data_IF_420878999511
#
_entry.id   IF_420878999511
#
_cell.length_a   1.000
_cell.length_b   1.000
_cell.length_c   1.000
_cell.angle_alpha   90.00
_cell.angle_beta   90.00
_cell.angle_gamma   90.00
#
_symmetry.space_group_name_H-M   'P 1'
#
loop_
_entity.id
_entity.type
_entity.pdbx_description
1 polymer ?
#
# COMPACT_ATOMS: atom_id res chain seq x y z
N UNK A 1 -4.67 20.26 6.73
CA UNK A 1 -4.37 19.48 5.18
C UNK A 1 -4.38 18.35 5.50
N UNK A 2 -5.09 17.69 4.79
CA UNK A 2 -5.25 15.98 4.56
C UNK A 2 -3.72 16.04 3.30
N UNK A 3 -2.36 15.84 4.11
CA UNK A 3 -1.19 15.29 2.66
C UNK A 3 -1.90 14.38 1.94
N UNK A 4 -2.17 14.24 0.26
CA UNK A 4 -2.55 12.95 -0.11
C UNK A 4 -0.80 12.09 -0.05
N UNK A 5 -1.30 11.04 0.61
CA UNK A 5 -0.67 10.03 0.64
C UNK A 5 -0.03 9.48 -0.85
N UNK A 6 1.63 9.45 -0.81
CA UNK A 6 2.22 9.00 -1.72
C UNK A 6 2.24 7.40 -1.69
N UNK A 7 1.33 7.23 -2.41
CA UNK A 7 1.45 5.67 -2.92
C UNK A 7 2.27 5.12 -4.05
N UNK A 8 2.63 5.95 -4.97
CA UNK A 8 3.89 5.57 -5.74
C UNK A 8 5.29 6.21 -5.38
N UNK A 9 6.12 6.09 -5.55
CA UNK A 9 7.69 6.60 -5.23
C UNK A 9 8.01 7.19 -6.45
N UNK A 10 8.25 9.12 -6.32
CA UNK A 10 8.50 9.46 -7.24
C UNK A 10 9.69 9.27 -7.81
N UNK A 11 9.47 10.05 -9.02
CA UNK A 11 10.65 10.13 -10.04
C UNK A 11 12.10 10.86 -9.30
N UNK A 12 11.54 11.73 -8.81
CA UNK A 12 12.94 12.88 -8.45
C UNK A 12 13.62 12.06 -6.89
N UNK A 13 12.88 11.09 -6.45
CA UNK A 13 13.25 10.44 -4.92
C UNK A 13 14.09 9.25 -5.64
N UNK A 14 14.60 8.59 -6.82
CA UNK A 14 14.47 7.92 -7.71
C UNK A 14 16.18 8.69 -8.24
N UNK A 15 15.94 10.01 -8.83
CA UNK A 15 16.57 10.57 -9.55
C UNK A 15 17.47 10.70 -8.72
N UNK A 16 17.30 11.60 -6.86
CA UNK A 16 17.97 12.00 -5.84
C UNK A 16 18.70 10.60 -5.51
N UNK A 17 18.83 8.95 -5.51
CA UNK A 17 19.25 8.33 -4.95
C UNK A 17 20.29 8.02 -6.18
N UNK A 18 20.01 7.97 -7.22
CA UNK A 18 21.10 7.59 -8.35
C UNK A 18 22.03 8.49 -8.87
N UNK A 19 21.89 9.98 -8.65
CA UNK A 19 22.68 11.01 -8.92
C UNK A 19 23.64 11.15 -7.51
N UNK A 20 23.50 10.41 -6.39
CA UNK A 20 23.60 10.77 -5.34
C UNK A 20 25.05 9.45 -5.27
N UNK A 21 24.44 8.53 -5.75
CA UNK A 21 25.33 7.10 -6.12
C UNK A 21 25.92 6.93 -7.01
N UNK A 22 25.83 7.76 -8.31
CA UNK A 22 27.14 8.18 -9.21
C UNK A 22 28.27 9.36 -8.87
N UNK A 23 27.81 10.15 -7.92
CA UNK A 23 28.64 10.77 -7.50
C UNK A 23 29.61 10.29 -6.32
N UNK A 24 29.28 9.13 -5.56
CA UNK A 24 29.98 8.67 -4.32
C UNK A 24 31.07 7.89 -5.56
N UNK A 25 30.74 7.18 -6.86
CA UNK A 25 31.94 6.82 -7.40
C UNK A 25 32.90 7.50 -7.92
N UNK A 26 33.42 8.96 -7.27
CA UNK A 26 34.12 9.28 -7.50
C UNK A 26 34.48 10.16 -8.96
N UNK A 27 32.95 10.40 -9.64
CA UNK A 27 32.71 10.45 -11.16
C UNK A 27 32.42 11.76 -10.73
N UNK A 28 33.03 13.29 -11.19
CA UNK A 28 32.47 14.48 -11.63
C UNK A 28 30.96 14.38 -12.01
N UNK A 29 30.45 15.64 -11.61
CA UNK A 29 28.95 15.92 -12.66
C UNK A 29 29.41 16.25 -14.19
N UNK A 30 29.79 15.65 -14.70
CA UNK A 30 30.07 15.25 -16.27
C UNK A 30 28.62 15.70 -16.95
N UNK A 31 29.26 15.33 -18.90
CA UNK A 31 27.98 15.17 -19.50
C UNK A 31 26.73 14.20 -19.10
N UNK A 32 27.65 13.03 -19.08
CA UNK A 32 26.78 11.78 -18.68
C UNK A 32 25.53 11.95 -17.26
N UNK A 33 25.93 12.89 -16.54
CA UNK A 33 25.32 13.20 -15.22
C UNK A 33 24.38 13.89 -15.62
N UNK A 34 24.68 14.99 -16.38
CA UNK A 34 23.65 15.42 -16.94
C UNK A 34 22.65 15.59 -17.68
N UNK A 35 22.70 14.66 -18.62
CA UNK A 35 21.97 14.04 -19.31
C UNK A 35 21.18 13.00 -18.89
N UNK A 36 21.58 11.85 -17.82
CA UNK A 36 20.58 11.69 -17.12
C UNK A 36 19.55 12.20 -15.78
N UNK A 37 20.10 13.07 -15.08
CA UNK A 37 19.80 13.73 -14.40
C UNK A 37 19.05 14.93 -14.30
N UNK A 38 19.27 15.95 -15.71
CA UNK A 38 19.14 17.40 -15.18
C UNK A 38 18.23 17.63 -16.70
N UNK A 39 19.03 17.18 -17.96
CA UNK A 39 18.58 18.12 -18.89
C UNK A 39 17.23 17.53 -19.49
N UNK A 40 16.46 16.46 -18.91
CA UNK A 40 15.70 15.63 -19.11
C UNK A 40 15.85 14.69 -20.91
N UNK A 41 17.13 14.84 -20.94
CA UNK A 41 17.61 13.21 -21.98
C UNK A 41 17.39 12.10 -21.73
N UNK A 42 17.16 12.10 -20.54
CA UNK A 42 16.84 10.96 -19.89
C UNK A 42 15.41 11.13 -18.81
N UNK A 43 14.50 10.39 -19.06
CA UNK A 43 13.01 10.59 -18.17
C UNK A 43 12.66 9.36 -17.44
N UNK A 44 12.28 9.57 -16.20
CA UNK A 44 12.99 8.77 -14.96
C UNK A 44 10.96 8.33 -14.98
N UNK A 45 10.11 7.27 -14.99
CA UNK A 45 9.19 7.42 -14.31
C UNK A 45 8.56 7.39 -12.96
N UNK A 46 7.75 8.08 -12.31
CA UNK A 46 7.60 7.35 -11.12
C UNK A 46 7.24 5.53 -10.79
N UNK A 47 7.58 5.22 -9.64
CA UNK A 47 7.89 4.06 -9.50
C UNK A 47 5.94 3.57 -9.06
N UNK A 48 5.35 2.81 -9.77
CA UNK A 48 3.64 2.39 -9.25
C UNK A 48 3.88 1.13 -8.87
N UNK A 49 3.09 0.55 -8.38
CA UNK A 49 2.56 -0.53 -7.47
C UNK A 49 2.79 -1.60 -8.59
N UNK A 50 3.60 -2.89 -8.47
CA UNK A 50 2.93 -4.05 -9.32
C UNK A 50 1.83 -5.05 -9.04
N UNK A 51 0.57 -5.69 -9.96
CA UNK A 51 -0.46 -5.65 -9.95
C UNK A 51 -0.43 -6.42 -10.83
N UNK A 52 -0.29 -8.18 -10.74
CA UNK A 52 -0.45 -9.47 -11.10
C UNK A 52 0.62 -9.11 -12.27
N UNK A 53 1.65 -8.98 -12.14
CA UNK A 53 3.23 -9.05 -13.22
C UNK A 53 3.16 -7.73 -13.64
N UNK A 54 2.45 -6.67 -13.74
CA UNK A 54 2.04 -5.54 -14.44
C UNK A 54 2.62 -4.65 -13.62
N UNK A 55 2.89 -3.32 -14.66
CA UNK A 55 3.64 -2.02 -13.74
C UNK A 55 1.95 -1.48 -13.68
N UNK A 56 1.74 -0.66 -12.57
CA UNK A 56 -0.03 -0.16 -13.05
C UNK A 56 0.43 1.06 -13.00
N UNK A 57 -0.89 1.80 -13.73
CA UNK A 57 -1.24 3.14 -13.74
C UNK A 57 -1.60 3.83 -12.93
N UNK A 58 -1.92 5.47 -12.09
CA UNK A 58 -3.31 5.54 -11.67
C UNK A 58 -4.89 5.18 -12.45
N UNK A 59 -5.67 4.69 -11.48
CA UNK A 59 -6.89 5.00 -12.08
C UNK A 59 -7.82 5.70 -12.23
N UNK A 60 -8.03 5.29 -13.87
CA UNK A 60 -8.81 6.44 -14.74
C UNK A 60 -9.72 7.20 -13.82
N UNK A 61 -10.29 8.52 -13.53
CA UNK A 61 -10.77 8.83 -12.83
C UNK A 61 -12.47 8.96 -13.41
N UNK A 62 -12.98 8.61 -14.78
CA UNK A 62 -13.71 8.34 -15.02
C UNK A 62 -14.50 7.14 -14.61
N UNK A 63 -13.56 5.99 -13.93
CA UNK A 63 -14.17 4.60 -13.48
C UNK A 63 -14.40 5.24 -12.00
N UNK A 64 -15.72 4.02 -11.70
CA UNK A 64 -16.15 4.24 -10.58
C UNK A 64 -16.63 3.54 -9.73
N UNK A 65 -16.81 3.12 -8.60
CA UNK A 65 -17.50 1.67 -7.95
C UNK A 65 -18.39 2.49 -7.61
N UNK A 66 -19.62 1.53 -8.30
CA UNK A 66 -21.32 2.02 -7.82
C UNK A 66 -21.40 1.08 -6.28
N UNK A 67 -21.89 1.54 -5.35
CA UNK A 67 -21.78 1.28 -3.64
C UNK A 67 -22.85 0.59 -3.37
N UNK A 68 -24.71 0.89 -4.49
CA UNK A 68 -25.46 -0.57 -4.13
C UNK A 68 -25.65 -1.47 -4.62
N UNK A 69 -24.71 -1.44 -6.43
CA UNK A 69 -24.89 -2.56 -7.08
C UNK A 69 -23.28 -2.89 -7.26
N UNK A 70 -22.35 -3.08 -6.31
CA UNK A 70 -20.92 -3.80 -6.26
C UNK A 70 -20.08 -4.01 -7.23
N UNK A 71 -20.47 -3.14 -8.45
CA UNK A 71 -19.94 -3.38 -9.56
C UNK A 71 -19.00 -1.88 -10.41
N UNK A 72 -17.99 -1.51 -11.07
CA UNK A 72 -17.51 -1.33 -11.93
C UNK A 72 -18.54 0.09 -12.98
N UNK A 73 -17.95 1.21 -12.99
CA UNK A 73 -19.20 1.78 -14.02
C UNK A 73 -17.98 2.79 -14.70
N UNK A 74 -18.05 2.90 -16.03
CA UNK A 74 -17.01 3.69 -16.72
C UNK A 74 -17.62 5.16 -16.83
N UNK A 75 -17.77 6.01 -16.34
CA UNK A 75 -18.95 7.21 -17.18
C UNK A 75 -18.28 7.82 -18.13
N UNK A 76 -17.18 7.74 -18.95
CA UNK A 76 -17.35 8.34 -20.29
C UNK A 76 -18.20 7.34 -21.01
N UNK A 77 -18.64 5.94 -20.78
CA UNK A 77 -19.47 5.36 -22.09
C UNK A 77 -21.07 5.64 -21.41
N UNK A 78 -21.26 5.56 -20.60
CA UNK A 78 -22.41 5.46 -20.03
C UNK A 78 -22.82 6.41 -18.37
N UNK A 79 -24.06 6.56 -18.24
CA UNK A 79 -24.29 7.70 -17.38
C UNK A 79 -24.43 6.46 -16.18
N UNK A 80 -23.50 6.45 -15.17
CA UNK A 80 -24.48 5.23 -13.75
C UNK A 80 -25.09 6.29 -12.91
N UNK A 81 -26.35 5.97 -12.69
CA UNK A 81 -27.18 6.49 -11.91
C UNK A 81 -26.73 6.14 -10.24
N UNK A 82 -26.84 6.58 -9.05
CA UNK A 82 -27.15 6.15 -7.70
C UNK A 82 -25.84 6.58 -6.94
N UNK A 83 -24.86 5.90 -6.14
CA UNK A 83 -23.89 6.60 -5.04
C UNK A 83 -22.75 6.17 -5.78
N UNK A 84 -22.14 6.89 -5.82
CA UNK A 84 -20.72 6.14 -6.95
C UNK A 84 -19.45 6.83 -5.97
N UNK A 85 -18.23 6.50 -6.04
CA UNK A 85 -17.08 5.90 -5.32
C UNK A 85 -15.76 6.20 -6.58
N UNK A 86 -15.48 7.55 -6.91
CA UNK A 86 -14.17 7.18 -7.76
C UNK A 86 -13.21 6.63 -7.43
N UNK A 87 -12.47 6.02 -7.98
CA UNK A 87 -10.82 5.40 -7.48
C UNK A 87 -9.96 6.19 -7.75
N UNK A 88 -10.13 6.83 -7.14
CA UNK A 88 -9.02 8.48 -6.50
C UNK A 88 -7.95 7.51 -5.41
N UNK A 89 -6.38 7.05 -5.60
CA UNK A 89 -5.58 6.47 -5.04
C UNK A 89 -5.53 5.03 -5.03
N UNK A 90 -6.34 4.46 -5.90
CA UNK A 90 -6.53 3.16 -6.57
C UNK A 90 -5.67 3.48 -7.73
N UNK A 91 -4.69 2.06 -8.14
CA UNK A 91 -4.12 1.79 -8.72
C UNK A 91 -4.90 0.61 -10.25
N UNK A 92 -4.28 0.65 -10.89
CA UNK A 92 -5.02 0.21 -12.35
C UNK A 92 -3.75 -0.75 -13.29
N UNK A 93 -3.85 -1.94 -13.32
CA UNK A 93 -3.09 -2.81 -14.04
C UNK A 93 -3.68 -3.63 -15.17
N UNK A 94 -3.38 -4.07 -16.53
CA UNK A 94 -4.49 -4.46 -17.40
C UNK A 94 -4.28 -6.35 -16.91
N UNK A 95 -5.36 -6.86 -16.72
CA UNK A 95 -5.85 -8.09 -16.86
C UNK A 95 -6.10 -9.42 -17.59
N UNK A 96 -6.93 -9.76 -17.49
CA UNK A 96 -6.98 -11.13 -18.73
C UNK A 96 -8.57 -10.77 -19.02
N UNK A 97 -9.15 -10.25 -18.75
CA UNK A 97 -10.89 -9.55 -19.09
C UNK A 97 -11.09 -8.23 -19.23
N UNK A 98 -10.09 -7.47 -18.17
CA UNK A 98 -9.86 -5.89 -18.18
C UNK A 98 -9.17 -5.20 -17.41
N UNK A 99 -9.53 -4.51 -16.54
CA UNK A 99 -8.24 -3.84 -15.46
C UNK A 99 -8.18 -4.46 -14.33
N UNK A 100 -7.58 -5.34 -13.60
CA UNK A 100 -7.26 -5.11 -12.25
C UNK A 100 -6.59 -3.79 -11.70
N UNK A 101 -7.58 -3.70 -10.03
CA UNK A 101 -7.67 -2.22 -9.59
C UNK A 101 -6.88 -3.40 -7.89
N UNK A 102 -6.02 -2.04 -7.48
CA UNK A 102 -5.68 -2.42 -6.21
C UNK A 102 -5.24 -0.77 -5.46
N UNK A 103 -5.58 -0.49 -4.25
CA UNK A 103 -4.93 0.13 -3.24
C UNK A 103 -3.58 -0.35 -2.98
N UNK A 104 -2.57 0.68 -2.74
CA UNK A 104 -1.54 0.65 -1.53
C UNK A 104 -1.67 0.53 -0.22
N UNK A 105 -1.22 -0.98 -0.11
CA UNK A 105 -1.41 -1.18 1.54
C UNK A 105 -0.44 0.04 2.89
N UNK A 106 -0.72 0.59 3.51
CA UNK A 106 0.39 1.87 4.39
C UNK A 106 -0.22 1.32 5.67
N UNK A 107 1.37 1.49 6.17
CA UNK A 107 1.44 0.99 7.55
C UNK A 107 1.57 2.43 8.13
N UNK A 108 0.35 2.54 9.60
CA UNK A 108 0.80 3.62 10.42
C UNK A 108 1.27 3.81 11.94
N UNK A 109 2.20 4.11 12.11
CA UNK A 109 3.20 4.25 13.57
C UNK A 109 3.23 5.71 14.30
N UNK A 110 2.40 5.28 15.04
CA UNK A 110 2.52 6.58 16.01
C UNK A 110 3.80 6.78 17.00
N UNK A 111 4.55 7.67 16.95
CA UNK A 111 5.51 8.05 17.65
C UNK A 111 5.55 9.18 18.87
N UNK A 112 5.71 8.76 20.07
CA UNK A 112 6.00 9.73 21.34
C UNK A 112 7.40 10.22 21.69
N UNK A 113 7.29 11.08 21.70
CA UNK A 113 8.85 12.05 22.22
C UNK A 113 8.19 12.30 24.11
N UNK A 114 9.25 12.05 24.58
CA UNK A 114 8.90 12.45 26.11
C UNK A 114 9.73 13.74 26.56
N UNK A 115 8.67 14.33 26.87
CA UNK A 115 9.22 15.88 27.58
C UNK A 115 10.41 15.70 27.85
N UNK A 116 11.34 16.43 27.72
CA UNK A 116 12.97 16.74 28.49
C UNK A 116 12.44 17.95 28.92
N UNK A 117 14.31 18.91 29.67
CA UNK A 117 14.28 20.15 29.71
C UNK A 117 13.91 21.37 28.50
N UNK A 118 14.03 20.62 27.63
CA UNK A 118 14.38 21.16 26.11
C UNK A 118 13.43 21.28 25.32
N UNK A 119 12.30 20.01 25.26
CA UNK A 119 11.23 20.04 23.82
C UNK A 119 9.96 19.94 24.66
N UNK A 120 9.40 20.00 24.13
CA UNK A 120 7.52 19.86 24.39
C UNK A 120 7.31 18.27 23.98
N UNK A 121 6.95 17.67 24.93
CA UNK A 121 6.39 16.06 24.52
C UNK A 121 5.37 16.01 23.32
N UNK A 122 6.07 15.36 22.18
CA UNK A 122 5.12 15.31 20.65
C UNK A 122 4.78 14.37 20.44
N UNK A 123 3.23 13.84 19.94
CA UNK A 123 2.99 12.43 19.58
C UNK A 123 2.34 13.24 17.77
N UNK A 124 3.59 12.46 17.28
CA UNK A 124 3.23 12.38 15.39
C UNK A 124 2.83 11.33 14.86
N UNK A 125 2.36 10.93 14.00
CA UNK A 125 2.30 9.91 12.98
C UNK A 125 3.14 9.60 12.19
N UNK A 126 3.37 8.66 11.43
CA UNK A 126 4.55 8.01 10.76
C UNK A 126 3.35 7.16 9.61
N UNK A 127 3.33 7.69 8.51
CA UNK A 127 2.80 6.66 7.33
C UNK A 127 3.76 5.88 6.17
N UNK A 128 4.30 4.93 6.06
CA UNK A 128 4.79 4.34 5.41
C UNK A 128 4.14 3.18 4.54
N UNK A 129 4.84 2.99 3.43
CA UNK A 129 4.15 1.62 2.29
C UNK A 129 4.80 0.60 3.23
N UNK A 130 4.06 -0.28 2.74
CA UNK A 130 3.94 -1.89 3.45
C UNK A 130 5.24 -2.46 3.25
N UNK A 131 5.85 -2.95 3.94
CA UNK A 131 7.21 -3.48 3.61
C UNK A 131 6.85 -4.75 2.51
N UNK A 132 7.76 -5.02 1.76
CA UNK A 132 7.45 -6.14 0.95
C UNK A 132 7.04 -6.01 -0.39
N UNK A 133 6.09 -5.04 -0.39
CA UNK A 133 5.62 -4.93 -2.05
C UNK A 133 6.48 -4.68 -3.22
N UNK A 134 5.85 -4.97 -4.68
CA UNK A 134 7.15 -4.58 -5.83
C UNK A 134 5.75 -3.69 -6.20
N UNK A 135 7.19 -2.87 -6.69
CA UNK A 135 7.01 -1.40 -7.18
C UNK A 135 7.69 -1.59 -8.43
N UNK A 136 7.43 -1.22 -9.83
CA UNK A 136 7.88 -1.11 -11.19
C UNK A 136 7.62 0.46 -12.12
N UNK A 137 9.12 0.33 -12.89
CA UNK A 137 8.62 1.83 -13.23
C UNK A 137 9.87 1.33 -14.89
N UNK A 138 9.78 2.42 -15.60
CA UNK A 138 10.40 2.16 -17.03
C UNK A 138 11.58 4.44 -17.12
N UNK A 139 12.46 4.14 -17.56
CA UNK A 139 13.41 5.64 -18.06
C UNK A 139 13.78 5.18 -19.56
N UNK A 140 13.48 6.45 -19.65
CA UNK A 140 13.41 6.43 -21.41
C UNK A 140 14.30 7.46 -21.64
N UNK A 141 15.57 6.85 -22.51
CA UNK A 141 16.96 7.35 -22.88
C UNK A 141 17.93 6.82 -23.97
N UNK A 142 18.58 7.17 -24.65
CA UNK A 142 19.66 7.37 -25.36
C UNK A 142 20.06 5.92 -24.92
N UNK A 143 20.23 4.85 -25.66
CA UNK A 143 20.93 3.63 -25.91
C UNK A 143 22.38 3.79 -25.58
N UNK A 144 23.42 5.03 -25.50
CA UNK A 144 24.61 5.19 -25.53
C UNK A 144 24.52 5.13 -23.85
N UNK A 145 23.29 5.51 -22.83
CA UNK A 145 23.54 5.79 -21.57
C UNK A 145 22.74 4.37 -20.98
N UNK A 146 22.34 3.65 -21.33
CA UNK A 146 21.38 2.76 -21.04
C UNK A 146 22.28 1.35 -20.22
N UNK A 147 23.71 1.24 -20.34
CA UNK A 147 24.46 0.58 -19.82
C UNK A 147 24.78 1.02 -18.61
N UNK A 148 25.00 2.44 -18.77
CA UNK A 148 25.56 3.17 -17.17
C UNK A 148 24.21 3.58 -16.20
N UNK A 149 23.01 3.62 -16.78
CA UNK A 149 21.52 3.67 -16.39
C UNK A 149 21.53 2.01 -15.36
N UNK A 150 21.45 1.34 -16.23
CA UNK A 150 21.36 -0.09 -15.18
C UNK A 150 22.16 -0.74 -14.55
N UNK A 151 24.06 -0.06 -14.51
CA UNK A 151 25.24 0.05 -13.63
C UNK A 151 24.70 0.01 -12.37
N UNK A 152 23.95 1.82 -12.36
CA UNK A 152 23.63 2.79 -10.85
C UNK A 152 22.17 2.33 -10.36
N UNK A 153 21.36 1.83 -11.28
CA UNK A 153 20.25 0.97 -10.38
C UNK A 153 20.64 -0.36 -9.78
N UNK A 154 21.79 -1.36 -10.32
CA UNK A 154 22.01 -2.30 -9.92
C UNK A 154 22.86 -2.54 -8.35
N UNK A 155 23.31 -1.07 -8.17
CA UNK A 155 23.89 -0.52 -7.21
C UNK A 155 23.07 -0.82 -5.47
N UNK A 156 23.66 -1.66 -5.02
CA UNK A 156 22.89 -1.97 -3.73
C UNK A 156 23.14 -1.47 -2.62
N UNK A 157 22.19 -1.23 -1.24
CA UNK A 157 20.89 -0.94 -1.50
C UNK A 157 20.57 0.50 -1.89
N UNK A 158 19.25 0.25 -2.94
CA UNK A 158 18.92 1.86 -2.65
C UNK A 158 17.99 2.03 -1.55
N UNK A 159 17.61 3.62 -1.40
CA UNK A 159 17.14 4.22 -0.68
C UNK A 159 16.31 5.28 -0.65
N UNK A 160 14.81 5.08 -0.54
CA UNK A 160 14.09 6.34 -0.86
C UNK A 160 13.20 6.59 0.31
N UNK A 161 12.88 8.03 0.02
CA UNK A 161 12.00 8.62 1.49
C UNK A 161 12.45 9.06 2.43
N UNK A 162 12.13 8.90 3.67
CA UNK A 162 12.29 9.73 5.13
C UNK A 162 13.16 8.58 5.57
N UNK A 163 14.04 8.71 6.59
CA UNK A 163 14.54 7.71 7.55
C UNK A 163 15.36 6.56 6.94
N UNK A 164 15.84 7.34 5.93
CA UNK A 164 16.54 6.52 5.24
C UNK A 164 17.72 5.63 6.24
N UNK A 165 18.31 6.34 7.19
CA UNK A 165 19.15 5.86 7.60
C UNK A 165 19.19 4.93 9.03
N UNK A 166 17.84 4.87 9.32
CA UNK A 166 16.79 4.38 10.65
C UNK A 166 16.18 3.16 10.06
N UNK A 167 14.91 3.12 9.95
CA UNK A 167 14.23 2.32 9.96
C UNK A 167 13.55 2.03 8.44
N UNK A 168 13.58 2.71 7.44
CA UNK A 168 12.64 3.07 6.23
C UNK A 168 13.17 2.78 5.30
N UNK A 169 13.06 2.90 3.82
CA UNK A 169 13.72 3.08 2.57
C UNK A 169 14.21 2.27 2.18
N UNK A 170 14.61 1.14 2.50
CA UNK A 170 15.74 0.57 1.85
C UNK A 170 14.80 -0.58 1.23
N UNK A 171 15.18 -0.83 -0.17
CA UNK A 171 14.29 -1.31 -1.48
C UNK A 171 15.75 -1.65 -2.10
N UNK A 172 15.19 -3.17 -3.19
CA UNK A 172 16.17 -4.25 -3.92
C UNK A 172 15.57 -3.82 -4.82
N UNK A 173 16.54 -4.14 -5.66
CA UNK A 173 16.37 -4.32 -7.19
C UNK A 173 15.61 -5.75 -7.31
N UNK A 174 14.99 -6.28 -7.99
CA UNK A 174 13.98 -7.74 -8.19
C UNK A 174 14.13 -8.19 -9.54
N UNK A 175 14.96 -9.09 -10.09
CA UNK A 175 15.15 -9.57 -11.21
C UNK A 175 15.89 -8.90 -12.30
N UNK A 176 15.98 -8.96 -13.57
CA UNK A 176 16.69 -8.08 -14.17
C UNK A 176 16.33 -6.87 -15.22
N UNK A 177 17.56 -5.76 -15.52
CA UNK A 177 16.72 -4.78 -15.99
C UNK A 177 16.95 -5.11 -17.33
N UNK A 178 15.37 -5.02 -17.90
CA UNK A 178 15.23 -4.93 -19.40
C UNK A 178 15.22 -4.19 -20.38
N UNK A 179 15.90 -3.98 -21.61
CA UNK A 179 15.62 -2.96 -22.30
C UNK A 179 15.28 -3.28 -23.47
N UNK A 180 14.40 -2.27 -23.49
CA UNK A 180 13.51 -2.28 -25.19
C UNK A 180 13.52 -1.23 -25.82
N UNK A 181 13.56 -0.96 -27.12
CA UNK A 181 13.14 0.18 -27.86
C UNK A 181 11.80 0.54 -27.52
N UNK A 182 11.55 1.57 -27.66
CA UNK A 182 10.27 2.85 -27.34
C UNK A 182 9.26 2.13 -28.58
N UNK A 183 8.20 1.47 -28.53
CA UNK A 183 7.22 1.80 -29.47
C UNK A 183 6.47 2.41 -29.61
N UNK A 184 6.26 3.21 -30.95
CA UNK A 184 5.68 4.35 -31.21
C UNK A 184 4.62 3.63 -31.75
N UNK A 185 3.17 3.78 -30.92
CA UNK A 185 1.95 3.21 -31.37
C UNK A 185 0.89 4.43 -31.57
N UNK A 186 0.01 4.37 -32.59
CA UNK A 186 -0.76 5.31 -33.40
C UNK A 186 -2.45 5.02 -32.75
N UNK A 187 -3.16 5.78 -32.80
CA UNK A 187 -4.38 5.84 -32.75
C UNK A 187 -5.20 6.52 -33.75
N UNK A 188 -6.44 5.87 -34.19
CA UNK A 188 -7.15 6.33 -35.39
C UNK A 188 -8.00 7.14 -35.05
N UNK A 189 -8.33 8.17 -35.23
CA UNK A 189 -9.68 9.31 -34.49
C UNK A 189 -10.75 9.84 -35.96
N UNK A 190 -11.92 8.96 -36.09
CA UNK A 190 -12.38 9.73 -36.96
C UNK A 190 -13.18 11.25 -36.74
N UNK A 191 -13.57 11.84 -37.84
CA UNK A 191 -14.24 13.11 -37.66
C UNK A 191 -16.02 12.82 -36.83
N UNK A 192 -15.70 13.34 -36.20
CA UNK A 192 -17.28 13.58 -35.39
C UNK A 192 -17.28 12.72 -33.80
N UNK A 193 -16.46 11.97 -33.84
CA UNK A 193 -15.86 10.52 -32.56
C UNK A 193 -15.64 11.66 -31.14
N UNK A 194 -15.88 10.51 -30.50
CA UNK A 194 -14.94 11.54 -29.21
C UNK A 194 -14.36 10.74 -28.83
N UNK A 195 -12.61 11.42 -28.82
CA UNK A 195 -11.81 10.84 -28.05
C UNK A 195 -11.36 11.19 -26.56
N UNK A 196 -10.27 10.95 -26.00
CA UNK A 196 -9.69 11.10 -24.31
C UNK A 196 -8.29 11.14 -24.49
N UNK A 197 -8.35 12.37 -23.87
CA UNK A 197 -6.30 11.92 -23.35
C UNK A 197 -6.86 11.62 -21.53
N UNK A 198 -6.01 10.35 -21.16
CA UNK A 198 -6.20 10.30 -20.03
C UNK A 198 -4.05 10.20 -19.66
N UNK A 199 -4.68 10.57 -19.01
CA UNK A 199 -3.16 11.20 -17.70
C UNK A 199 -2.33 10.34 -17.06
N UNK A 200 -1.91 9.59 -17.40
CA UNK A 200 -0.98 8.20 -16.87
C UNK A 200 0.25 8.61 -15.76
N UNK A 201 0.96 10.01 -15.28
CA UNK A 201 1.07 10.48 -14.41
C UNK A 201 0.89 12.21 -14.30
N UNK A 202 0.82 12.54 -13.20
CA UNK A 202 0.47 13.63 -13.13
C UNK A 202 0.91 14.84 -14.13
N UNK A 203 0.64 15.79 -14.36
CA UNK A 203 0.48 16.58 -15.29
C UNK A 203 1.06 18.42 -14.61
N UNK A 204 2.20 18.82 -14.53
CA UNK A 204 2.42 20.04 -14.34
C UNK A 204 2.49 20.59 -15.86
N UNK A 205 1.82 21.87 -15.87
CA UNK A 205 2.17 22.71 -17.12
C UNK A 205 2.73 24.18 -17.02
N UNK A 206 3.40 24.66 -17.95
CA UNK A 206 3.90 25.97 -17.42
C UNK A 206 3.11 27.64 -17.32
N UNK A 207 2.34 27.16 -16.21
CA UNK A 207 1.21 28.35 -15.84
C UNK A 207 1.01 27.99 -14.34
N UNK A 208 1.00 29.58 -14.00
CA UNK A 208 1.17 29.27 -12.45
C UNK A 208 -0.59 28.68 -11.87
N UNK A 209 -1.15 28.78 -12.77
CA UNK A 209 -2.82 28.33 -12.56
C UNK A 209 -3.77 27.34 -13.40
N UNK A 210 -3.22 26.08 -14.28
CA UNK A 210 -4.05 25.36 -14.80
C UNK A 210 -5.52 24.90 -14.25
N UNK A 211 -6.28 26.02 -15.32
CA UNK A 211 -7.74 25.61 -15.34
C UNK A 211 -7.78 24.38 -16.03
N UNK A 212 -8.94 23.71 -16.29
CA UNK A 212 -9.22 22.51 -17.60
C UNK A 212 -8.99 23.10 -18.43
N UNK A 213 -9.62 24.38 -19.08
CA UNK A 213 -9.43 25.08 -20.07
C UNK A 213 -8.45 25.05 -21.15
N UNK A 214 -7.69 25.38 -19.86
CA UNK A 214 -5.79 26.02 -20.07
C UNK A 214 -5.28 24.86 -20.31
N UNK A 215 -5.20 23.85 -19.91
CA UNK A 215 -4.93 22.12 -19.64
C UNK A 215 -5.27 21.57 -21.39
N UNK A 216 -6.52 21.65 -21.16
CA UNK A 216 -7.37 21.24 -22.49
C UNK A 216 -6.24 21.32 -23.91
N UNK A 217 -6.48 23.07 -24.15
CA UNK A 217 -5.85 23.58 -25.20
C UNK A 217 -3.93 23.14 -25.10
N UNK A 218 -3.56 23.29 -24.50
CA UNK A 218 -1.94 23.07 -24.39
C UNK A 218 -2.01 21.35 -24.91
N UNK A 219 -3.45 20.34 -24.21
CA UNK A 219 -2.73 19.12 -24.69
C UNK A 219 -3.02 19.28 -25.93
N UNK A 220 -4.26 19.61 -27.00
CA UNK A 220 -4.68 19.95 -28.00
C UNK A 220 -3.87 20.27 -28.93
N UNK A 221 -3.04 21.58 -28.59
CA UNK A 221 -1.81 22.09 -29.17
C UNK A 221 -0.83 21.25 -29.80
N UNK A 222 -0.15 20.34 -28.33
CA UNK A 222 0.69 19.39 -28.42
C UNK A 222 0.26 18.03 -29.58
N UNK A 223 -1.08 17.93 -29.62
CA UNK A 223 -0.95 17.02 -30.40
C UNK A 223 -1.37 17.14 -32.05
N UNK A 224 -1.58 18.96 -32.60
CA UNK A 224 -1.85 19.41 -33.39
C UNK A 224 -2.85 18.88 -33.99
N UNK A 225 -4.04 18.27 -33.42
CA UNK A 225 -5.45 17.95 -33.49
C UNK A 225 -6.51 19.13 -33.61
N UNK A 226 -7.15 19.25 -34.88
CA UNK A 226 -7.98 20.12 -34.59
C UNK A 226 -9.30 19.32 -33.87
N UNK A 227 -9.92 20.01 -33.10
CA UNK A 227 -10.79 19.20 -32.13
C UNK A 227 -11.40 20.16 -30.99
N UNK A 228 -12.79 19.86 -30.77
CA UNK A 228 -13.62 20.47 -29.58
C UNK A 228 -13.56 19.97 -28.20
N UNK A 229 -13.15 20.71 -27.24
CA UNK A 229 -13.15 20.32 -25.67
C UNK A 229 -14.50 20.16 -25.55
N UNK A 230 -14.83 19.20 -24.98
CA UNK A 230 -16.05 18.65 -24.90
C UNK A 230 -16.72 19.54 -22.87
N UNK A 231 -15.59 19.80 -22.11
CA UNK A 231 -15.83 20.02 -20.78
C UNK A 231 -16.35 18.99 -19.70
N UNK A 232 -16.53 17.98 -20.02
CA UNK A 232 -16.65 16.70 -19.80
C UNK A 232 -15.96 15.59 -19.09
N UNK A 233 -15.03 16.74 -18.24
CA UNK A 233 -13.91 15.68 -18.02
C UNK A 233 -13.99 15.74 -16.19
N UNK A 234 -13.09 14.58 -16.15
CA UNK A 234 -12.74 13.90 -14.61
C UNK A 234 -11.06 14.29 -13.92
N UNK A 235 -11.57 15.12 -13.20
CA UNK A 235 -9.87 16.13 -13.37
C UNK A 235 -9.78 15.78 -11.48
N UNK A 236 -8.53 15.62 -11.33
CA UNK A 236 -8.11 15.94 -10.03
C UNK A 236 -6.70 16.91 -9.53
N UNK A 237 -6.80 17.61 -9.03
CA UNK A 237 -5.76 18.42 -8.97
C UNK A 237 -4.81 18.57 -7.24
N UNK A 238 -3.51 18.41 -7.58
CA UNK A 238 -2.77 18.69 -6.15
C UNK A 238 -1.68 19.67 -6.39
N UNK A 239 -1.29 19.83 -4.95
CA UNK A 239 -0.18 20.74 -4.92
C UNK A 239 1.37 19.80 -4.83
N UNK A 240 2.18 19.85 -5.65
CA UNK A 240 3.46 19.42 -6.01
C UNK A 240 4.38 20.11 -5.14
N UNK A 241 5.11 20.02 -4.04
CA UNK A 241 6.51 20.53 -3.64
C UNK A 241 7.53 19.24 -3.69
N UNK A 242 9.07 20.32 -3.23
CA UNK A 242 10.03 19.16 -2.69
C UNK A 242 11.13 19.97 -1.93
N UNK A 243 12.23 19.53 -1.74
CA UNK A 243 12.66 20.38 -1.29
C UNK A 243 14.19 19.92 -2.10
N UNK A 244 15.54 20.85 -2.05
CA UNK A 244 16.70 20.45 -2.99
C UNK A 244 17.89 21.30 -1.96
N UNK A 245 18.27 19.35 -1.60
CA UNK A 245 19.47 19.71 -0.79
C UNK A 245 20.62 20.05 -0.83
N UNK A 246 20.68 20.69 -2.17
CA UNK A 246 22.12 21.44 -2.78
C UNK A 246 21.99 23.01 -1.93
N UNK A 247 20.50 23.36 -1.96
CA UNK A 247 20.51 24.55 -2.09
C UNK A 247 19.61 24.85 -0.36
N UNK A 248 19.32 23.88 0.15
CA UNK A 248 19.48 23.35 1.58
C UNK A 248 17.55 23.91 1.59
N UNK A 249 16.91 24.24 0.47
CA UNK A 249 15.39 25.02 0.89
C UNK A 249 14.08 24.11 -0.05
N UNK A 250 13.28 24.66 0.04
CA UNK A 250 11.84 24.49 -0.18
C UNK A 250 11.78 24.26 -1.56
N UNK A 251 11.60 23.74 -2.79
CA UNK A 251 11.16 23.67 -4.27
C UNK A 251 9.90 24.68 -4.40
N UNK A 252 9.92 25.81 -5.14
CA UNK A 252 8.58 26.18 -5.17
C UNK A 252 7.05 25.41 -5.40
N UNK A 253 6.34 25.69 -4.62
CA UNK A 253 4.79 24.51 -4.64
C UNK A 253 3.93 24.75 -6.52
N UNK A 254 3.99 23.62 -6.91
CA UNK A 254 3.02 24.11 -8.53
C UNK A 254 2.09 23.54 -8.03
N UNK A 255 1.16 23.69 -8.88
CA UNK A 255 -0.24 22.87 -9.15
C UNK A 255 -0.04 21.95 -10.09
N UNK A 256 -0.12 20.54 -9.78
CA UNK A 256 -0.69 19.61 -10.57
C UNK A 256 -2.01 18.87 -11.04
N UNK A 257 -2.20 19.05 -12.33
CA UNK A 257 -3.47 17.88 -12.36
C UNK A 257 -3.05 16.64 -12.58
N UNK A 258 -3.71 15.87 -11.76
CA UNK A 258 -3.26 14.40 -11.04
C UNK A 258 -3.17 13.27 -12.29
N UNK A 259 -2.35 12.07 -12.05
CA UNK A 259 -2.78 11.00 -12.99
C UNK A 259 -3.75 10.63 -12.61
N UNK A 260 -4.33 9.94 -13.86
CA UNK A 260 -5.82 9.28 -13.43
C UNK A 260 -6.82 9.74 -14.03
N UNK A 261 -6.92 11.39 -14.15
CA UNK A 261 -7.65 12.21 -14.70
C UNK A 261 -7.72 12.21 -16.53
N UNK A 262 -9.36 12.72 -16.71
CA UNK A 262 -9.51 12.07 -17.89
C UNK A 262 -10.07 13.58 -18.97
N UNK A 263 -9.34 13.64 -19.71
CA UNK A 263 -9.99 15.12 -20.63
C UNK A 263 -10.95 14.51 -21.60
N UNK A 264 -11.82 15.21 -22.33
CA UNK A 264 -12.71 14.28 -23.41
C UNK A 264 -12.45 15.30 -24.25
N UNK A 265 -12.61 15.41 -25.50
CA UNK A 265 -12.49 15.94 -26.67
C UNK A 265 -13.41 15.10 -27.95
N UNK A 266 -13.98 16.18 -29.08
CA UNK A 266 -14.92 15.80 -30.48
C UNK A 266 -14.00 16.28 -30.91
N UNK A 267 -13.32 14.85 -32.14
CA UNK A 267 -12.71 15.49 -33.50
C UNK A 267 -13.41 16.27 -34.26
N UNK A 268 -12.90 17.39 -35.13
CA UNK A 268 -13.23 17.95 -36.34
C UNK A 268 -12.62 17.26 -37.39
N UNK A 269 -11.95 16.22 -37.53
CA UNK A 269 -11.64 15.78 -38.53
C UNK A 269 -10.97 14.82 -38.21
N UNK A 270 -10.71 13.74 -39.41
CA UNK A 270 -9.94 12.18 -39.03
C UNK A 270 -8.31 12.77 -38.70
N UNK A 271 -7.47 11.76 -37.64
CA UNK A 271 -6.52 12.00 -37.44
C UNK A 271 -6.22 10.57 -36.72
N UNK A 272 -4.73 10.87 -37.09
CA UNK A 272 -3.81 9.63 -37.05
C UNK A 272 -3.15 10.08 -35.55
N UNK A 273 -2.75 9.96 -34.59
CA UNK A 273 -1.90 10.73 -33.17
C UNK A 273 -1.53 9.34 -32.61
N UNK A 274 -0.10 10.02 -31.72
CA UNK A 274 0.80 9.16 -31.78
C UNK A 274 -0.22 8.73 -29.80
N UNK A 275 -0.38 7.44 -29.89
CA UNK A 275 -0.87 6.67 -28.30
C UNK A 275 -0.54 7.23 -27.11
N UNK A 276 0.60 7.58 -27.19
CA UNK A 276 1.34 8.54 -26.07
C UNK A 276 1.99 9.43 -26.24
N UNK A 277 2.18 10.51 -25.23
CA UNK A 277 3.00 11.65 -25.84
C UNK A 277 3.41 12.55 -24.26
N UNK A 278 4.06 13.90 -24.57
CA UNK A 278 4.16 14.78 -23.60
C UNK A 278 3.80 16.08 -24.09
N UNK A 279 2.90 16.72 -23.82
CA UNK A 279 3.03 18.04 -24.01
C UNK A 279 3.98 19.06 -23.79
N UNK A 280 4.17 19.48 -24.88
CA UNK A 280 5.21 20.80 -25.11
C UNK A 280 5.42 21.83 -24.13
N UNK A 281 4.22 21.98 -23.23
CA UNK A 281 4.22 23.11 -22.30
C UNK A 281 4.60 22.18 -20.88
N UNK A 282 4.50 21.19 -20.70
CA UNK A 282 4.87 20.20 -19.76
C UNK A 282 6.52 20.33 -19.26
N UNK A 283 6.43 20.57 -17.90
CA UNK A 283 7.34 20.68 -16.81
C UNK A 283 7.81 19.78 -16.32
N UNK A 284 9.09 19.58 -16.03
CA UNK A 284 9.88 18.64 -14.78
C UNK A 284 9.58 17.32 -15.41
N UNK A 285 9.31 16.95 -16.83
CA UNK A 285 9.38 15.78 -17.75
C UNK A 285 10.72 14.82 -17.41
N UNK A 286 11.82 14.62 -17.42
CA UNK A 286 12.67 14.37 -16.66
C UNK A 286 12.40 13.50 -15.13
N UNK A 287 11.75 14.34 -14.17
CA UNK A 287 11.15 13.95 -13.09
C UNK A 287 9.64 12.86 -13.20
N UNK A 288 9.50 12.85 -14.56
CA UNK A 288 8.24 11.59 -14.67
C UNK A 288 7.05 12.31 -15.11
N UNK A 289 6.96 13.86 -15.11
CA UNK A 289 5.45 14.50 -15.30
C UNK A 289 5.06 14.40 -16.43
N UNK A 290 3.90 14.57 -16.70
CA UNK A 290 3.22 14.57 -17.95
C UNK A 290 3.00 13.60 -19.31
N UNK A 291 3.36 12.62 -18.40
CA UNK A 291 2.49 10.95 -19.44
C UNK A 291 1.57 11.05 -20.15
N UNK A 292 0.87 11.35 -21.03
CA UNK A 292 -0.78 11.18 -21.15
C UNK A 292 -0.87 9.97 -22.31
N UNK A 293 -1.58 9.43 -22.59
CA UNK A 293 -2.39 8.44 -23.30
C UNK A 293 -3.62 8.73 -23.84
N UNK A 294 -3.51 8.74 -25.68
CA UNK A 294 -4.98 9.66 -26.04
C UNK A 294 -5.41 7.79 -26.03
N UNK A 295 -6.87 7.73 -26.23
CA UNK A 295 -7.94 6.90 -26.43
C UNK A 295 -8.63 7.02 -27.13
N UNK A 296 -9.01 6.40 -27.97
CA UNK A 296 -10.66 6.46 -28.92
C UNK A 296 -11.84 6.02 -28.34
N UNK A 297 -12.85 6.20 -28.75
CA UNK A 297 -13.97 5.62 -28.27
C UNK A 297 -14.26 4.09 -27.47
N UNK A 298 -13.65 3.59 -28.53
CA UNK A 298 -13.21 2.00 -28.59
C UNK A 298 -12.74 1.29 -27.22
N UNK A 299 -11.52 2.01 -27.26
CA UNK A 299 -10.22 1.99 -25.91
C UNK A 299 -10.98 2.18 -25.01
N UNK A 300 -11.42 3.89 -24.70
CA UNK A 300 -12.10 4.00 -23.67
C UNK A 300 -13.21 2.90 -23.11
N UNK A 301 -14.07 2.56 -24.06
CA UNK A 301 -15.35 1.67 -23.66
C UNK A 301 -14.52 0.20 -22.96
N UNK A 302 -13.49 0.00 -23.52
CA UNK A 302 -12.88 -1.42 -23.32
C UNK A 302 -11.87 -0.86 -21.83
N UNK A 303 -11.99 0.58 -21.20
CA UNK A 303 -11.23 0.54 -19.65
C UNK A 303 -12.12 0.04 -19.12
N UNK A 304 -12.39 -1.19 -18.26
CA UNK A 304 -13.46 -1.55 -17.58
C UNK A 304 -12.73 -2.41 -16.04
N UNK A 305 -12.98 -2.30 -15.17
CA UNK A 305 -12.41 -2.84 -14.17
C UNK A 305 -12.95 -4.51 -13.88
N UNK A 306 -12.29 -5.24 -13.86
CA UNK A 306 -12.05 -6.93 -13.95
C UNK A 306 -12.78 -7.16 -12.54
N UNK A 307 -11.80 -6.62 -12.09
CA UNK A 307 -11.66 -7.19 -10.37
C UNK A 307 -10.88 -6.37 -9.62
N UNK A 308 -10.80 -6.49 -7.76
CA UNK A 308 -10.38 -5.89 -6.98
C UNK A 308 -8.94 -6.90 -6.94
N UNK A 309 -7.47 -5.93 -7.31
CA UNK A 309 -6.56 -7.43 -6.89
C UNK A 309 -5.95 -6.85 -5.45
N UNK A 310 -4.92 -7.84 -5.49
CA UNK A 310 -3.91 -7.03 -4.31
C UNK A 310 -2.61 -6.44 -5.14
N UNK A 311 -1.25 -5.54 -3.97
CA UNK A 311 -0.40 -5.62 -5.13
C UNK A 311 0.82 -6.83 -4.85
N UNK A 312 0.94 -6.91 -5.56
CA UNK A 312 2.41 -7.36 -5.94
C UNK A 312 3.42 -7.65 -4.57
N UNK A 313 3.29 -9.29 -4.14
CA UNK A 313 4.17 -8.81 -2.98
C UNK A 313 5.71 -10.02 -3.41
N UNK A 314 7.18 -9.37 -2.52
CA UNK A 314 7.98 -10.01 -2.71
C UNK A 314 8.48 -10.60 -1.13
N UNK A 315 8.80 -12.10 -0.61
CA UNK A 315 8.84 -12.56 0.29
C UNK A 315 10.64 -12.41 0.01
N UNK A 316 11.33 -11.95 0.79
CA UNK A 316 12.65 -11.92 0.29
C UNK A 316 13.26 -13.63 0.91
N UNK A 317 13.78 -14.29 0.75
CA UNK A 317 14.67 -15.53 0.84
C UNK A 317 15.09 -15.59 2.32
N UNK A 318 14.10 -16.61 2.73
CA UNK A 318 14.76 -16.26 4.36
C UNK A 318 16.69 -16.21 4.85
N UNK A 319 16.84 -15.45 5.01
CA UNK A 319 18.39 -15.39 5.46
C UNK A 319 18.11 -16.15 6.80
N UNK A 320 19.05 -17.53 6.87
CA UNK A 320 19.10 -17.96 7.50
C UNK A 320 19.66 -17.32 8.89
N UNK A 321 20.93 -16.16 8.73
CA UNK A 321 21.21 -15.54 9.86
C UNK A 321 19.97 -14.50 10.36
N UNK A 322 19.08 -14.42 10.27
CA UNK A 322 17.57 -13.91 10.19
C UNK A 322 16.64 -14.73 11.42
N UNK A 323 17.11 -16.01 10.91
CA UNK A 323 15.97 -16.96 11.68
C UNK A 323 15.48 -16.98 13.57
N UNK A 324 16.88 -16.40 14.12
CA UNK A 324 16.54 -16.26 15.54
C UNK A 324 15.75 -15.23 15.79
N UNK A 325 15.84 -13.94 14.91
CA UNK A 325 14.72 -12.69 15.24
C UNK A 325 13.46 -13.16 14.54
N UNK A 326 13.34 -13.84 13.46
CA UNK A 326 11.84 -14.43 12.85
C UNK A 326 11.36 -14.95 13.43
N UNK A 327 11.79 -16.05 14.56
CA UNK A 327 11.63 -16.83 15.17
C UNK A 327 10.75 -16.17 16.52
N UNK A 328 11.68 -15.32 17.15
CA UNK A 328 11.30 -14.35 17.87
C UNK A 328 9.80 -13.55 17.74
N UNK A 329 9.83 -13.09 16.30
CA UNK A 329 8.66 -12.10 15.90
C UNK A 329 7.64 -13.04 15.81
N UNK A 330 7.22 -14.35 15.27
CA UNK A 330 6.48 -15.27 14.77
C UNK A 330 5.80 -15.62 16.50
N UNK A 331 6.66 -15.53 17.76
CA UNK A 331 5.98 -15.98 18.73
C UNK A 331 5.40 -15.48 19.08
N UNK A 332 6.17 -13.89 19.08
CA UNK A 332 5.33 -12.73 19.53
C UNK A 332 3.88 -12.37 19.03
N UNK A 333 3.61 -12.64 17.58
CA UNK A 333 2.99 -12.51 16.64
C UNK A 333 1.69 -13.67 16.96
N UNK A 334 2.17 -15.01 17.35
CA UNK A 334 1.51 -16.24 18.25
C UNK A 334 0.52 -15.50 19.01
N UNK A 335 1.21 -15.39 20.24
CA UNK A 335 0.81 -14.83 21.81
C UNK A 335 -0.28 -13.69 21.00
N UNK A 336 0.28 -12.35 20.56
CA UNK A 336 -1.14 -11.41 20.45
C UNK A 336 -2.16 -12.32 19.31
N UNK A 337 -2.02 -13.81 18.46
CA UNK A 337 -2.99 -14.04 17.76
C UNK A 337 -4.26 -15.08 19.12
N UNK A 338 -3.23 -15.36 19.88
CA UNK A 338 -3.74 -15.96 21.07
C UNK A 338 -4.93 -15.17 21.91
N UNK A 339 -4.12 -14.01 22.56
CA UNK A 339 -5.35 -13.58 23.50
C UNK A 339 -6.32 -12.98 22.37
N UNK A 340 -6.13 -12.19 21.48
CA UNK A 340 -7.26 -11.76 20.18
C UNK A 340 -8.37 -12.88 20.19
N UNK A 341 -8.21 -13.84 19.93
CA UNK A 341 -9.06 -15.49 19.85
C UNK A 341 -9.34 -15.55 21.49
N UNK A 342 -8.83 -15.37 22.49
CA UNK A 342 -9.28 -16.05 23.60
C UNK A 342 -10.65 -14.31 24.19
N UNK A 343 -10.02 -13.72 23.75
CA UNK A 343 -10.90 -12.36 24.11
C UNK A 343 -12.20 -12.52 22.95
N UNK A 344 -11.91 -12.47 21.86
CA UNK A 344 -13.51 -13.04 20.76
C UNK A 344 -13.92 -14.02 21.56
N UNK A 345 -13.23 -14.95 22.30
CA UNK A 345 -14.10 -16.36 22.09
C UNK A 345 -15.33 -16.10 23.93
N UNK A 346 -14.64 -15.25 24.48
CA UNK A 346 -14.95 -14.80 25.89
C UNK A 346 -15.94 -13.85 25.42
N UNK A 347 -15.68 -12.57 25.06
CA UNK A 347 -16.29 -11.40 24.43
C UNK A 347 -17.85 -11.88 23.91
N UNK A 348 -18.30 -12.70 23.49
CA UNK A 348 -19.71 -13.11 22.54
C UNK A 348 -20.65 -14.06 24.12
N UNK A 349 -20.30 -14.00 25.42
CA UNK A 349 -20.51 -15.46 26.03
C UNK A 349 -20.73 -14.92 27.00
N UNK A 350 -22.07 -15.02 28.15
CA UNK A 350 -22.06 -14.74 29.48
C UNK A 350 -21.73 -15.89 30.04
N UNK A 351 -20.67 -15.96 31.21
CA UNK A 351 -20.33 -16.32 32.11
C UNK A 351 -20.56 -16.33 33.26
N UNK A 352 -21.53 -17.27 34.29
CA UNK A 352 -21.57 -17.49 35.65
C UNK A 352 -20.55 -17.14 36.85
N UNK A 353 -19.43 -16.54 36.27
CA UNK A 353 -18.07 -16.60 37.01
C UNK A 353 -18.50 -15.53 38.67
N UNK A 354 -18.20 -15.69 39.81
CA UNK A 354 -17.67 -14.57 40.32
C UNK A 354 -16.11 -14.04 40.31
N UNK A 355 -16.16 -12.86 41.27
CA UNK A 355 -14.57 -12.78 41.20
C UNK A 355 -13.92 -13.09 42.12
N UNK A 356 -14.63 -14.80 43.03
CA UNK A 356 -14.10 -15.57 43.97
C UNK A 356 -13.50 -16.62 42.71
N UNK A 357 -14.31 -17.11 41.61
CA UNK A 357 -13.67 -18.35 40.64
C UNK A 357 -12.78 -17.57 39.78
N UNK A 358 -12.63 -16.44 39.90
CA UNK A 358 -11.70 -15.84 38.86
C UNK A 358 -10.55 -16.19 39.97
N UNK A 359 -10.58 -15.10 40.58
CA UNK A 359 -9.14 -15.20 41.62
C UNK A 359 -9.02 -16.55 41.86
N UNK A 360 -9.41 -17.88 41.47
CA UNK A 360 -9.02 -19.03 42.18
C UNK A 360 -8.13 -19.36 40.98
N UNK A 361 -8.69 -19.19 39.73
CA UNK A 361 -8.28 -19.69 38.16
C UNK A 361 -6.82 -19.11 38.43
N UNK A 362 -6.98 -17.40 38.75
CA UNK A 362 -5.76 -17.05 38.68
C UNK A 362 -4.72 -17.77 39.80
N UNK A 363 -4.70 -18.00 40.64
CA UNK A 363 -3.90 -18.52 41.55
C UNK A 363 -3.51 -20.20 41.06
N UNK A 364 -4.65 -21.19 40.47
CA UNK A 364 -4.23 -22.21 40.24
C UNK A 364 -3.36 -21.85 38.99
N UNK A 365 -3.49 -21.24 37.87
CA UNK A 365 -2.83 -21.04 36.98
C UNK A 365 -1.59 -21.23 36.89
N UNK A 366 -0.48 -20.11 37.32
CA UNK A 366 0.78 -20.29 37.49
C UNK A 366 0.95 -21.79 38.03
N UNK A 367 0.70 -22.69 38.88
CA UNK A 367 1.08 -23.73 39.62
C UNK A 367 0.41 -25.03 38.65
N UNK A 368 -0.14 -24.58 37.36
CA UNK A 368 -0.28 -26.03 36.76
C UNK A 368 0.79 -26.07 35.53
N UNK A 369 1.02 -27.53 35.69
CA UNK A 369 1.95 -27.96 34.60
C UNK A 369 1.40 -27.51 33.31
N UNK A 370 0.44 -28.05 32.82
CA UNK A 370 -0.18 -28.54 31.96
C UNK A 370 -2.06 -28.42 32.03
N UNK A 371 -2.45 -28.20 30.54
CA UNK A 371 -3.84 -28.08 30.75
C UNK A 371 -4.67 -29.44 31.69
N UNK A 372 -4.15 -30.31 31.26
CA UNK A 372 -5.04 -31.66 32.10
C UNK A 372 -5.23 -31.35 33.97
N UNK A 373 -3.56 -31.00 33.95
CA UNK A 373 -3.91 -30.78 35.70
C UNK A 373 -4.30 -29.66 36.00
N UNK A 374 -4.58 -28.34 35.59
CA UNK A 374 -5.31 -27.24 35.72
C UNK A 374 -6.73 -27.81 35.92
N UNK A 375 -7.12 -28.62 34.58
CA UNK A 375 -8.61 -28.91 35.04
C UNK A 375 -9.00 -30.25 36.47
N UNK A 376 -7.95 -30.83 36.85
CA UNK A 376 -7.55 -31.64 38.28
C UNK A 376 -7.63 -30.52 39.35
N UNK A 377 -7.50 -29.33 39.07
CA UNK A 377 -7.41 -28.60 40.00
C UNK A 377 -8.56 -28.07 39.95
N UNK A 378 -9.56 -27.68 38.42
CA UNK A 378 -10.58 -26.85 38.89
C UNK A 378 -11.72 -28.20 39.80
N UNK A 379 -11.65 -29.27 39.02
CA UNK A 379 -12.37 -30.39 39.48
C UNK A 379 -12.16 -30.56 40.91
N UNK A 380 -11.16 -29.94 41.70
CA UNK A 380 -11.16 -30.42 43.05
C UNK A 380 -11.78 -28.80 44.14
N UNK A 381 -12.85 -28.02 42.83
CA UNK A 381 -13.27 -27.34 43.70
C UNK A 381 -14.25 -27.39 44.68
N UNK A 382 -14.84 -27.47 45.56
CA UNK A 382 -15.96 -28.11 46.31
C UNK A 382 -17.24 -28.06 46.17
N UNK A 383 -17.69 -26.59 45.27
CA UNK A 383 -18.58 -25.72 45.47
C UNK A 383 -18.91 -25.89 43.53
N UNK A 384 -20.02 -27.28 43.43
CA UNK A 384 -20.57 -27.19 42.10
C UNK A 384 -20.63 -26.46 41.14
N UNK A 385 -21.41 -25.13 41.75
CA UNK A 385 -21.62 -24.30 40.32
C UNK A 385 -20.88 -23.68 40.37
N UNK A 386 -19.85 -22.93 40.92
CA UNK A 386 -18.30 -22.65 40.55
C UNK A 386 -17.22 -23.72 39.45
N UNK A 387 -17.40 -24.99 40.01
CA UNK A 387 -16.65 -25.98 39.17
C UNK A 387 -17.04 -26.02 37.83
N UNK A 388 -18.53 -26.01 37.36
CA UNK A 388 -19.09 -26.15 36.49
C UNK A 388 -18.73 -24.43 35.91
N UNK A 389 -19.14 -23.89 36.19
CA UNK A 389 -18.64 -21.85 35.40
C UNK A 389 -17.07 -22.60 35.44
N UNK A 390 -16.63 -22.88 35.64
CA UNK A 390 -14.95 -22.30 35.56
C UNK A 390 -14.34 -23.18 34.31
N UNK A 391 -15.18 -24.62 34.65
CA UNK A 391 -15.36 -25.77 33.17
C UNK A 391 -15.55 -24.94 32.10
N UNK A 392 -17.00 -24.57 32.14
CA UNK A 392 -17.16 -23.92 30.82
C UNK A 392 -16.37 -22.92 30.14
N UNK A 393 -15.71 -22.12 30.99
CA UNK A 393 -15.04 -20.63 30.73
C UNK A 393 -13.30 -21.83 30.12
N UNK A 394 -13.24 -22.84 30.89
CA UNK A 394 -11.59 -23.71 29.99
C UNK A 394 -12.47 -24.40 28.49
N UNK A 395 -13.72 -25.05 28.50
CA UNK A 395 -14.10 -25.54 27.51
C UNK A 395 -14.23 -24.76 26.18
N UNK A 396 -14.48 -23.55 26.52
CA UNK A 396 -14.28 -22.82 25.46
C UNK A 396 -13.37 -21.80 24.93
N UNK A 397 -12.19 -22.03 26.14
CA UNK A 397 -10.92 -21.65 25.52
C UNK A 397 -10.24 -22.34 24.44
N UNK A 398 -10.15 -24.10 25.47
CA UNK A 398 -9.47 -25.01 24.88
C UNK A 398 -9.88 -26.23 24.54
N UNK A 399 -11.38 -26.42 24.50
CA UNK A 399 -11.99 -27.47 23.98
C UNK A 399 -12.52 -28.33 25.10
N UNK A 400 -13.16 -29.39 24.82
CA UNK A 400 -13.61 -30.22 26.00
C UNK A 400 -12.53 -31.79 25.59
N UNK A 401 -11.56 -31.49 24.87
CA UNK A 401 -10.81 -32.62 24.42
C UNK A 401 -9.13 -31.93 25.18
N UNK A 402 -8.55 -33.21 25.18
CA UNK A 402 -7.21 -32.25 26.03
C UNK A 402 -6.27 -32.05 25.22
N UNK A 403 -6.50 -31.73 23.98
CA UNK A 403 -5.62 -31.39 23.20
C UNK A 403 -6.02 -29.73 23.10
N UNK A 404 -5.06 -29.08 23.15
CA UNK A 404 -4.87 -27.80 22.98
C UNK A 404 -5.59 -27.10 21.68
N UNK A 405 -6.49 -26.46 21.28
CA UNK A 405 -7.01 -25.55 20.55
C UNK A 405 -5.90 -24.51 19.80
N UNK A 406 -5.52 -24.28 20.31
CA UNK A 406 -3.78 -23.09 19.86
C UNK A 406 -3.25 -23.86 18.46
N UNK A 407 -3.07 -24.77 17.80
CA UNK A 407 -2.98 -24.95 16.55
C UNK A 407 -4.03 -24.42 15.99
N UNK A 408 -5.07 -24.93 15.81
CA UNK A 408 -6.51 -24.72 15.28
C UNK A 408 -6.67 -22.95 15.14
N UNK A 409 -6.69 -22.27 16.61
CA UNK A 409 -6.26 -20.94 16.43
C UNK A 409 -5.37 -19.89 16.12
N UNK A 410 -4.32 -20.62 15.39
CA UNK A 410 -3.55 -20.27 15.04
C UNK A 410 -3.45 -20.40 13.18
N UNK A 411 -3.90 -22.02 13.06
CA UNK A 411 -4.17 -22.21 11.76
C UNK A 411 -5.17 -21.49 10.74
N UNK A 412 -6.31 -20.69 11.53
CA UNK A 412 -7.22 -19.86 11.42
C UNK A 412 -6.51 -18.36 11.14
N UNK A 413 -5.28 -17.84 10.94
CA UNK A 413 -4.92 -16.64 10.68
C UNK A 413 -4.55 -16.95 9.39
N UNK A 414 -4.65 -16.20 8.79
CA UNK A 414 -4.18 -15.88 7.14
C UNK A 414 -2.81 -15.83 7.07
N UNK A 415 -1.75 -15.34 8.43
CA UNK A 415 -0.25 -14.54 8.40
C UNK A 415 0.47 -16.16 8.88
N UNK A 416 -0.36 -17.25 9.63
CA UNK A 416 0.01 -18.44 9.70
C UNK A 416 0.07 -19.45 8.77
N UNK A 417 -1.28 -19.68 8.05
CA UNK A 417 -1.27 -20.81 7.20
C UNK A 417 -0.54 -20.61 6.20
N UNK A 418 0.14 -19.86 5.64
CA UNK A 418 1.17 -20.02 4.58
C UNK A 418 2.35 -20.25 5.17
N UNK A 419 2.64 -20.11 6.44
CA UNK A 419 4.27 -20.23 6.65
C UNK A 419 4.34 -21.32 7.94
N UNK A 420 3.27 -22.06 8.53
CA UNK A 420 3.33 -23.03 9.29
C UNK A 420 3.91 -24.35 8.67
N UNK A 421 4.18 -24.40 7.30
CA UNK A 421 4.47 -25.67 7.15
C UNK A 421 5.98 -25.69 6.80
N UNK A 422 6.97 -25.04 7.19
CA UNK A 422 8.31 -24.55 6.93
C UNK A 422 8.93 -24.56 8.45
N UNK A 423 8.19 -23.94 9.04
CA UNK A 423 8.82 -23.17 10.56
C UNK A 423 8.40 -23.86 11.89
N UNK A 424 7.14 -24.70 12.01
CA UNK A 424 5.89 -24.81 12.84
C UNK A 424 6.91 -26.05 13.81
N UNK A 425 7.53 -26.92 13.18
CA UNK A 425 8.08 -28.17 14.28
C UNK A 425 9.35 -27.19 15.11
N UNK A 426 10.10 -26.24 14.52
CA UNK A 426 10.70 -25.28 15.71
C UNK A 426 9.84 -24.64 16.82
N UNK A 427 9.27 -24.31 16.71
CA UNK A 427 8.17 -22.95 17.61
C UNK A 427 7.26 -23.72 17.66
N UNK A 428 6.86 -24.96 17.61
CA UNK A 428 5.82 -25.69 18.02
C UNK A 428 6.03 -25.77 19.95
N UNK A 429 7.20 -26.10 20.49
CA UNK A 429 7.39 -26.33 21.66
C UNK A 429 7.60 -25.04 22.27
N UNK A 430 7.68 -23.78 21.88
CA UNK A 430 7.39 -22.47 22.43
C UNK A 430 6.25 -21.77 22.37
N UNK A 431 5.58 -22.03 21.23
CA UNK A 431 4.04 -21.90 21.25
C UNK A 431 3.52 -22.86 22.16
N UNK A 432 3.31 -23.73 22.58
CA UNK A 432 2.91 -24.56 23.81
C UNK A 432 3.09 -24.62 24.63
N UNK A 433 4.56 -23.60 25.58
CA UNK A 433 4.79 -23.16 26.67
C UNK A 433 3.59 -22.37 26.97
N UNK A 434 2.78 -21.48 25.64
CA UNK A 434 2.16 -20.10 25.39
C UNK A 434 0.99 -20.66 26.17
N UNK A 435 0.41 -21.70 26.36
CA UNK A 435 -0.69 -22.45 26.56
C UNK A 435 -1.98 -21.90 27.81
N UNK A 436 -1.12 -21.32 28.68
CA UNK A 436 -1.46 -20.58 29.72
C UNK A 436 -2.04 -18.88 29.43
N UNK A 437 -1.39 -18.39 28.03
CA UNK A 437 -2.02 -17.23 27.87
C UNK A 437 -3.28 -16.65 27.83
N UNK A 438 -4.30 -17.98 27.10
CA UNK A 438 -5.67 -17.36 26.53
C UNK A 438 -6.30 -17.21 27.53
N UNK A 439 -6.36 -18.52 28.40
CA UNK A 439 -6.92 -17.92 30.02
C UNK A 439 -6.55 -16.69 30.79
N UNK A 440 -5.18 -16.76 31.31
CA UNK A 440 -5.03 -15.20 31.61
C UNK A 440 -5.40 -13.89 31.33
N UNK A 441 -5.39 -14.07 29.50
CA UNK A 441 -5.95 -12.86 28.88
C UNK A 441 -7.93 -13.27 29.32
N UNK A 442 -7.96 -14.20 29.61
CA UNK A 442 -10.05 -14.18 29.35
C UNK A 442 -10.14 -13.80 30.58
N UNK A 443 -9.38 -13.91 31.63
CA UNK A 443 -9.29 -13.84 33.26
C UNK A 443 -9.58 -12.09 33.52
N UNK A 444 -8.41 -11.85 32.78
CA UNK A 444 -8.49 -10.21 32.75
C UNK A 444 -9.82 -9.38 31.86
N UNK A 445 -10.18 -10.02 31.34
CA UNK A 445 -11.19 -9.00 30.40
C UNK A 445 -12.57 -9.37 31.30
N UNK A 446 -12.69 -10.73 32.23
CA UNK A 446 -13.71 -11.02 32.73
C UNK A 446 -13.85 -10.33 34.41
N UNK A 447 -12.62 -9.68 34.73
CA UNK A 447 -12.05 -9.02 35.68
C UNK A 447 -12.39 -7.30 35.69
N UNK A 448 -12.59 -7.01 34.07
CA UNK A 448 -12.70 -5.57 34.09
C UNK A 448 -13.75 -5.56 33.88
N UNK A 449 -14.71 -6.47 33.01
CA UNK A 449 -15.92 -6.47 33.08
C UNK A 449 -17.11 -6.26 33.99
N UNK A 450 -16.44 -7.24 35.02
CA UNK A 450 -17.15 -7.29 36.74
C UNK A 450 -17.35 -5.70 37.37
N UNK A 451 -15.93 -5.00 37.06
CA UNK A 451 -15.75 -4.23 37.43
C UNK A 451 -16.38 -2.80 37.02
N UNK A 452 -16.68 -3.02 35.79
CA UNK A 452 -17.54 -1.89 34.98
C UNK A 452 -19.11 -1.84 35.64
N UNK A 453 -19.80 -3.24 35.61
CA UNK A 453 -21.04 -3.24 36.50
C UNK A 453 -21.33 -3.29 37.48
N UNK A 454 -19.82 -3.38 38.10
CA UNK A 454 -20.40 -3.26 39.57
C UNK A 454 -20.15 -1.28 39.71
N UNK A 455 -19.57 -0.71 38.89
CA UNK A 455 -19.32 0.64 38.85
C UNK A 455 -20.71 1.75 38.43
N UNK A 456 -21.48 1.09 37.66
CA UNK A 456 -22.65 1.45 36.66
C UNK A 456 -23.90 0.99 37.57
N UNK A 457 -23.78 0.04 38.72
CA UNK A 457 -25.09 -0.19 39.40
C UNK A 457 -24.06 0.08 40.91
N UNK A 458 -23.33 1.45 41.41
CA UNK A 458 -23.03 1.72 42.66
C UNK A 458 -23.40 3.18 41.76
#
# INVERSE_FOLDING_TARGET
GCGKQLTAIPARSIIGCLAGAYLRQGTAADDAFRRLFLDGTARWSPLTPVIGGEISHPAPLALVYMKNEGVYANRCTEAPAGKQKTLSGVYTAPGKHGLLAASVPITTTYHHKHRDANSDATLYMQQAVQAGLVYGGTVTLPAALAGQAAALLSTAPLRFGRSKSAQYAVCELLGSITAAPVQETQVTIHKGEPFFILLETDLILNTDAPTPETAATALQESLGIAAHHTGKDYLLYHTIGGYNMMWQMPKPRRTAICGGSVYCFTADKDAVLPSHFIPDTAEQVQEGFGCCRVLNQAEMAALTVERKAAVDTFAPAADDDCNPLRRALMLQQAKEVMQTTAWNLVNGKTFRLDTGVLGRLRLMLPEAENLQDLRNRVNSIKTESKRNAANALLDVLYGKNTTPALPAMLAADPVFAGEMEQTLPQLQQSIAACWKLPLESAIHLLYYRRQEEETENA
#
